data_IF_026947629604
#
_entry.id   IF_026947629604
#
_cell.length_a   1.000
_cell.length_b   1.000
_cell.length_c   1.000
_cell.angle_alpha   90.00
_cell.angle_beta   90.00
_cell.angle_gamma   90.00
#
_symmetry.space_group_name_H-M   'P 1'
#
loop_
_entity.id
_entity.type
_entity.pdbx_description
1 polymer ?
#
# COMPACT_ATOMS: atom_id res chain seq x y z
N UNK A 1 -4.02 -21.51 16.80
CA UNK A 1 -4.62 -21.94 15.34
C UNK A 1 -5.91 -21.53 15.66
N UNK A 2 -6.28 -20.75 15.10
CA UNK A 2 -8.01 -20.24 14.43
C UNK A 2 -8.77 -21.20 13.46
N UNK A 3 -9.36 -21.74 13.60
CA UNK A 3 -9.68 -22.24 12.19
C UNK A 3 -10.23 -21.42 11.62
N UNK A 4 -10.31 -21.30 10.61
CA UNK A 4 -11.10 -19.81 9.46
C UNK A 4 -12.56 -20.46 9.37
N UNK A 5 -13.03 -19.44 9.52
CA UNK A 5 -14.70 -19.84 9.52
C UNK A 5 -15.16 -20.44 7.55
N UNK A 6 -16.04 -21.51 7.58
CA UNK A 6 -16.63 -21.85 6.85
C UNK A 6 -16.88 -20.97 6.00
N UNK A 7 -17.45 -19.81 6.07
CA UNK A 7 -18.01 -19.04 4.92
C UNK A 7 -16.44 -18.26 3.89
N UNK A 8 -15.27 -18.44 4.91
CA UNK A 8 -14.20 -17.77 3.83
C UNK A 8 -13.40 -19.03 3.88
N UNK A 9 -13.34 -20.59 4.18
CA UNK A 9 -13.07 -21.82 3.58
C UNK A 9 -12.37 -21.89 2.13
N UNK A 10 -13.01 -20.79 1.59
CA UNK A 10 -12.15 -20.70 -0.09
C UNK A 10 -11.29 -20.00 -0.25
N UNK A 11 -10.97 -19.42 1.23
CA UNK A 11 -9.31 -18.95 1.34
C UNK A 11 -7.65 -19.86 1.62
N UNK A 12 -9.17 -20.71 2.15
CA UNK A 12 -7.67 -21.79 2.62
C UNK A 12 -6.74 -22.06 1.81
N UNK A 13 -6.60 -22.24 0.69
CA UNK A 13 -5.17 -22.81 -0.13
C UNK A 13 -4.33 -21.33 0.00
N UNK A 14 -5.16 -20.18 -0.39
CA UNK A 14 -4.26 -19.63 -0.82
C UNK A 14 -3.40 -18.95 0.77
N UNK A 15 -4.46 -18.95 2.18
CA UNK A 15 -3.35 -18.79 3.29
C UNK A 15 -2.65 -19.62 3.95
N UNK A 16 -3.15 -21.05 3.33
CA UNK A 16 -1.94 -22.17 3.28
C UNK A 16 -0.72 -21.69 2.71
N UNK A 17 -0.59 -21.14 1.75
CA UNK A 17 0.73 -20.79 0.93
C UNK A 17 1.49 -19.80 1.31
N UNK A 18 0.83 -19.19 1.50
CA UNK A 18 1.26 -17.95 2.35
C UNK A 18 2.03 -18.30 3.98
N UNK A 19 1.28 -19.45 4.80
CA UNK A 19 2.01 -19.84 5.56
C UNK A 19 2.91 -20.17 5.44
N UNK A 20 3.14 -21.42 4.71
CA UNK A 20 4.58 -22.07 3.51
C UNK A 20 5.52 -21.35 3.52
N UNK A 21 5.32 -20.08 3.32
CA UNK A 21 6.54 -19.23 2.86
C UNK A 21 7.34 -19.40 3.79
N UNK A 22 8.89 -19.31 3.14
CA UNK A 22 10.01 -19.05 3.99
C UNK A 22 10.50 -18.22 4.66
N UNK A 23 10.83 -17.96 6.01
CA UNK A 23 10.91 -16.22 6.31
C UNK A 23 9.70 -16.00 7.59
N UNK A 24 10.20 -14.76 8.24
CA UNK A 24 9.96 -14.14 9.63
C UNK A 24 8.27 -13.84 8.86
N UNK A 25 6.97 -13.70 9.93
CA UNK A 25 5.78 -13.55 9.33
C UNK A 25 5.63 -12.14 10.04
N UNK A 26 5.42 -11.04 9.56
CA UNK A 26 5.33 -9.71 10.30
C UNK A 26 3.89 -9.27 9.88
N UNK A 27 2.63 -9.55 10.87
CA UNK A 27 1.80 -9.00 10.98
C UNK A 27 1.58 -7.56 11.43
N UNK A 28 0.69 -6.62 10.27
CA UNK A 28 0.58 -5.10 11.28
C UNK A 28 1.80 -4.68 11.33
N UNK A 29 2.31 -4.45 10.25
CA UNK A 29 3.83 -4.41 10.66
C UNK A 29 3.74 -2.62 10.14
N UNK A 30 4.35 -1.69 11.15
CA UNK A 30 4.23 -0.41 11.57
C UNK A 30 5.42 0.10 10.91
N UNK A 31 5.57 0.86 9.91
CA UNK A 31 6.66 1.68 9.28
C UNK A 31 6.98 2.76 9.23
N UNK A 32 7.96 4.03 9.67
CA UNK A 32 7.85 5.14 9.68
C UNK A 32 9.25 5.60 8.63
N UNK A 33 9.06 7.03 8.10
CA UNK A 33 10.26 7.56 7.72
C UNK A 33 10.13 8.80 7.88
N UNK A 34 11.55 9.23 7.90
CA UNK A 34 12.18 10.36 8.40
C UNK A 34 11.70 11.80 6.81
N UNK A 35 11.98 12.91 6.70
CA UNK A 35 11.43 13.91 5.46
C UNK A 35 13.08 12.73 4.61
N UNK A 36 14.05 12.80 4.82
CA UNK A 36 15.39 12.01 4.48
C UNK A 36 15.16 10.69 3.88
N UNK A 37 13.99 10.02 4.16
CA UNK A 37 13.64 8.92 3.86
C UNK A 37 14.30 7.77 4.75
N UNK A 38 14.34 8.22 5.56
CA UNK A 38 15.48 7.44 7.10
C UNK A 38 14.27 6.53 7.85
N UNK A 39 14.77 5.27 7.83
CA UNK A 39 13.60 4.61 8.94
C UNK A 39 13.80 5.02 10.10
N UNK A 40 12.49 5.03 10.80
CA UNK A 40 12.36 5.65 11.86
C UNK A 40 10.88 4.80 12.96
N UNK A 41 11.01 4.69 13.96
CA UNK A 41 9.36 4.65 14.76
C UNK A 41 8.01 5.46 13.99
N UNK A 42 7.62 4.44 13.53
CA UNK A 42 5.82 4.56 13.55
C UNK A 42 5.44 5.65 14.21
N UNK A 43 5.60 6.09 15.48
CA UNK A 43 5.51 7.23 16.30
C UNK A 43 6.17 8.35 16.73
N UNK A 44 7.50 8.28 15.88
CA UNK A 44 8.73 9.13 15.87
C UNK A 44 8.38 11.06 15.83
N UNK A 45 8.46 11.48 16.34
CA UNK A 45 8.48 13.09 16.32
C UNK A 45 8.89 13.44 14.92
N UNK A 46 9.81 13.01 14.54
CA UNK A 46 10.63 13.41 13.08
C UNK A 46 9.43 12.66 12.17
N UNK A 47 8.80 11.65 12.22
CA UNK A 47 7.58 10.67 10.95
C UNK A 47 7.41 11.65 10.05
N UNK A 48 7.73 11.36 8.67
CA UNK A 48 7.17 12.36 8.36
C UNK A 48 6.15 11.43 6.79
N UNK A 49 6.57 10.19 7.08
CA UNK A 49 5.66 8.90 6.40
C UNK A 49 5.35 7.74 7.32
N UNK A 50 4.09 7.64 7.00
CA UNK A 50 3.86 5.89 8.18
C UNK A 50 2.67 5.33 7.21
N UNK A 51 3.86 3.83 7.18
CA UNK A 51 2.69 3.00 6.30
C UNK A 51 2.40 1.67 7.30
N UNK A 52 1.83 0.88 7.26
CA UNK A 52 0.86 -0.39 7.98
C UNK A 52 1.04 -1.23 6.99
N UNK A 53 1.70 -2.46 7.04
CA UNK A 53 1.53 -3.24 6.03
C UNK A 53 0.93 -4.53 7.00
N UNK A 54 -0.47 -5.41 6.76
CA UNK A 54 -0.76 -6.24 6.94
C UNK A 54 -0.50 -7.66 6.99
N UNK A 55 0.93 -7.77 6.64
CA UNK A 55 1.66 -9.37 5.96
C UNK A 55 2.75 -8.60 5.50
N UNK A 56 4.13 -8.90 6.16
CA UNK A 56 4.94 -9.32 5.40
C UNK A 56 5.65 -10.08 5.99
N UNK A 57 6.21 -10.81 4.82
CA UNK A 57 7.30 -12.27 5.17
C UNK A 57 8.64 -12.05 4.42
N UNK A 58 9.24 -11.85 5.60
CA UNK A 58 10.96 -12.02 5.49
C UNK A 58 11.88 -12.68 5.52
N UNK A 59 12.08 -13.08 4.36
CA UNK A 59 13.08 -13.73 3.88
C UNK A 59 14.38 -13.52 3.45
N UNK A 60 15.15 -12.87 4.58
CA UNK A 60 16.64 -12.71 4.80
C UNK A 60 17.46 -13.53 3.93
N UNK A 61 17.45 -14.83 3.99
CA UNK A 61 18.74 -15.45 3.14
C UNK A 61 18.56 -15.68 2.27
N UNK A 62 17.46 -15.51 1.63
CA UNK A 62 17.13 -15.42 0.05
C UNK A 62 17.17 -13.33 -0.18
N UNK A 63 17.17 -12.68 0.49
CA UNK A 63 17.26 -10.97 0.09
C UNK A 63 16.04 -10.83 -0.55
N UNK A 64 15.02 -11.66 -0.15
CA UNK A 64 13.57 -11.47 -0.16
C UNK A 64 12.46 -11.04 0.72
N UNK A 65 11.08 -10.21 0.25
CA UNK A 65 10.21 -9.69 1.41
C UNK A 65 9.16 -10.51 0.75
N UNK A 66 7.74 -10.54 0.72
CA UNK A 66 6.41 -10.41 0.36
C UNK A 66 5.89 -9.46 0.68
N UNK A 67 5.01 -8.86 0.31
CA UNK A 67 4.29 -7.58 1.17
C UNK A 67 2.64 -8.02 0.88
N UNK A 68 1.75 -8.34 1.73
CA UNK A 68 0.36 -8.39 1.27
C UNK A 68 -0.65 -7.79 1.90
N UNK A 69 -1.52 -6.76 1.17
CA UNK A 69 -2.23 -5.81 1.90
C UNK A 69 -3.51 -7.04 1.31
N UNK A 70 -4.34 -6.51 2.72
CA UNK A 70 -6.17 -7.45 2.30
C UNK A 70 -7.05 -6.41 1.85
N UNK A 71 -7.64 -6.76 1.29
CA UNK A 71 -8.82 -5.89 0.17
C UNK A 71 -10.17 -6.57 0.22
N UNK A 72 -11.04 -5.56 0.94
CA UNK A 72 -12.31 -6.36 1.36
C UNK A 72 -13.26 -6.15 0.07
N UNK A 73 -12.73 -5.28 -0.75
CA UNK A 73 -13.39 -4.73 -1.68
C UNK A 73 -13.89 -5.92 -2.80
N UNK A 74 -15.38 -6.12 -3.49
CA UNK A 74 -15.51 -7.13 -4.32
C UNK A 74 -15.10 -6.81 -5.79
N UNK A 75 -14.08 -5.75 -6.44
CA UNK A 75 -13.72 -5.53 -7.94
C UNK A 75 -12.40 -5.06 -7.71
N UNK A 76 -11.26 -5.94 -8.33
CA UNK A 76 -9.93 -5.18 -8.38
C UNK A 76 -10.00 -4.42 -9.48
N UNK A 77 -10.66 -4.31 -10.43
CA UNK A 77 -10.13 -3.56 -11.73
C UNK A 77 -10.42 -2.27 -10.91
N UNK A 78 -10.37 -1.72 -9.98
CA UNK A 78 -9.70 -0.28 -9.60
C UNK A 78 -9.06 -0.14 -8.11
N UNK A 79 -8.09 -1.09 -8.34
CA UNK A 79 -6.92 -1.53 -7.28
C UNK A 79 -5.98 -0.22 -7.47
N UNK A 80 -5.76 0.14 -6.14
CA UNK A 80 -4.34 1.28 -6.63
C UNK A 80 -3.50 0.18 -5.48
N UNK A 81 -2.33 0.30 -6.78
CA UNK A 81 -1.04 -0.73 -6.89
C UNK A 81 -0.05 0.72 -6.30
N UNK A 82 -0.43 1.79 -5.96
CA UNK A 82 0.08 2.70 -5.51
C UNK A 82 0.50 2.52 -3.76
N UNK A 83 0.06 1.83 -3.01
CA UNK A 83 0.14 1.79 -1.81
C UNK A 83 1.08 0.88 -1.82
N UNK A 84 0.78 -0.49 -2.39
CA UNK A 84 2.31 -1.76 -2.63
C UNK A 84 3.40 -0.67 -3.06
N UNK A 85 3.40 0.17 -3.56
CA UNK A 85 4.73 0.40 -4.15
C UNK A 85 5.43 1.59 -2.83
N UNK A 86 4.56 2.50 -2.31
CA UNK A 86 4.98 2.98 -1.14
C UNK A 86 5.26 2.23 0.36
N UNK A 87 4.93 1.25 0.03
CA UNK A 87 5.30 -0.41 1.23
C UNK A 87 6.48 -1.01 0.69
N UNK A 88 6.84 -1.33 -0.36
CA UNK A 88 7.79 -1.41 -0.76
C UNK A 88 9.39 -0.79 -0.53
N UNK A 89 9.14 0.58 -1.10
CA UNK A 89 9.72 1.30 -0.45
C UNK A 89 10.13 1.59 0.69
N UNK A 90 9.06 1.78 1.83
CA UNK A 90 9.69 1.49 3.11
C UNK A 90 9.79 0.36 3.44
N UNK A 91 10.14 -0.71 3.03
CA UNK A 91 10.34 -2.32 3.32
C UNK A 91 12.03 -2.09 2.87
N UNK A 92 12.08 -1.67 2.07
CA UNK A 92 13.56 -1.75 1.78
C UNK A 92 14.69 -0.64 2.38
N UNK A 93 13.82 0.50 3.08
CA UNK A 93 14.59 1.20 4.41
C UNK A 93 14.39 0.67 5.30
N UNK A 94 13.59 0.16 5.83
CA UNK A 94 13.68 -0.56 7.11
C UNK A 94 14.24 -1.94 7.18
N UNK A 95 14.26 -2.49 6.09
CA UNK A 95 15.41 -3.92 5.94
C UNK A 95 16.16 -4.08 4.53
N UNK A 96 17.52 -3.50 4.51
CA UNK A 96 18.57 -3.21 3.99
C UNK A 96 18.79 -4.45 2.97
N UNK A 97 19.02 -5.62 3.65
CA UNK A 97 19.11 -7.04 3.02
C UNK A 97 17.94 -7.59 2.50
N UNK A 98 16.95 -6.87 2.21
CA UNK A 98 16.31 -7.15 1.19
C UNK A 98 15.84 -6.64 -0.26
N UNK A 99 16.61 -7.36 -1.08
CA UNK A 99 16.84 -6.78 -2.40
C UNK A 99 15.77 -7.29 -3.72
N UNK A 100 14.40 -7.69 -3.65
CA UNK A 100 13.44 -7.98 -4.49
C UNK A 100 12.24 -8.25 -3.78
N UNK A 101 10.90 -7.80 -3.42
CA UNK A 101 9.88 -7.95 -3.00
C UNK A 101 8.83 -7.98 -4.13
N UNK A 102 8.16 -9.03 -3.23
CA UNK A 102 6.86 -9.25 -3.92
C UNK A 102 5.45 -9.00 -3.32
N UNK A 103 4.81 -7.87 -3.91
CA UNK A 103 3.99 -7.42 -3.15
C UNK A 103 2.42 -7.99 -3.65
N UNK A 104 1.35 -7.63 -2.70
CA UNK A 104 0.21 -8.33 -3.61
C UNK A 104 -1.08 -7.72 -2.82
N UNK A 105 -2.10 -7.29 -3.42
CA UNK A 105 -3.75 -6.58 -2.97
C UNK A 105 -4.06 -8.16 -3.34
N UNK A 106 -4.88 -8.84 -1.80
CA UNK A 106 -5.35 -9.83 -2.00
C UNK A 106 -6.97 -9.56 -1.90
N UNK A 107 -7.76 -9.72 -2.77
CA UNK A 107 -9.10 -9.41 -2.76
C UNK A 107 -10.17 -10.77 -2.14
N UNK A 108 -9.91 -10.06 -0.60
CA UNK A 108 -10.63 -11.42 0.15
C UNK A 108 -11.77 -12.19 -0.28
N UNK A 109 -12.84 -11.30 -0.67
CA UNK A 109 -14.17 -11.30 -1.08
C UNK A 109 -14.33 -11.88 -2.33
N UNK A 110 -13.50 -11.90 -3.30
CA UNK A 110 -13.29 -12.21 -4.92
C UNK A 110 -12.39 -13.82 -5.38
N UNK A 111 -11.37 -13.59 -4.01
CA UNK A 111 -10.25 -14.34 -3.88
C UNK A 111 -9.23 -13.91 -4.97
N UNK A 112 -9.05 -13.06 -5.29
CA UNK A 112 -8.23 -12.43 -6.34
C UNK A 112 -7.14 -11.48 -6.13
N UNK A 113 -5.92 -11.86 -6.34
CA UNK A 113 -4.23 -11.34 -6.40
C UNK A 113 -3.83 -11.02 -7.09
N UNK A 114 -3.72 -9.35 -6.92
CA UNK A 114 -3.30 -8.86 -7.73
C UNK A 114 -1.84 -8.72 -7.09
N UNK A 115 -0.71 -8.94 -8.21
CA UNK A 115 1.00 -8.85 -8.10
C UNK A 115 1.47 -7.76 -8.43
N UNK A 116 2.40 -7.53 -7.87
CA UNK A 116 3.36 -6.55 -8.62
C UNK A 116 5.35 -7.12 -7.65
N UNK A 117 6.04 -6.54 -8.20
CA UNK A 117 7.07 -7.22 -8.31
C UNK A 117 8.25 -5.67 -8.57
N UNK A 118 8.92 -5.53 -6.84
CA UNK A 118 9.62 -4.19 -6.93
C UNK A 118 11.44 -4.84 -6.59
N UNK A 119 12.15 -4.16 -7.07
CA UNK A 119 13.85 -4.31 -7.19
C UNK A 119 14.33 -3.09 -6.38
N UNK A 120 14.89 -3.47 -5.69
CA UNK A 120 15.92 -2.34 -5.14
C UNK A 120 16.56 -1.22 -5.65
N UNK A 121 16.70 -1.77 -7.10
CA UNK A 121 17.20 -0.17 -8.07
C UNK A 121 16.64 0.44 -8.63
N UNK A 122 14.88 -0.24 -8.26
CA UNK A 122 13.66 0.62 -8.67
C UNK A 122 13.94 1.86 -7.97
N UNK A 123 14.14 2.09 -6.77
CA UNK A 123 13.84 2.84 -5.53
C UNK A 123 14.24 4.28 -6.24
N UNK A 124 15.11 4.84 -7.07
CA UNK A 124 15.64 6.37 -7.46
C UNK A 124 14.13 6.59 -7.89
N UNK A 125 13.80 5.95 -9.02
CA UNK A 125 12.65 6.42 -9.69
C UNK A 125 11.17 6.47 -9.15
N UNK A 126 10.91 5.59 -8.02
CA UNK A 126 9.69 5.71 -7.52
C UNK A 126 10.05 6.59 -6.96
N UNK A 127 11.25 6.75 -5.60
CA UNK A 127 11.00 8.16 -4.90
C UNK A 127 10.89 9.09 -5.79
N UNK A 128 11.58 9.49 -6.79
CA UNK A 128 11.22 10.54 -7.62
C UNK A 128 9.98 11.41 -7.95
N UNK A 129 9.24 10.19 -8.71
CA UNK A 129 7.87 10.71 -8.45
C UNK A 129 6.66 10.41 -7.53
N UNK A 130 7.31 9.91 -5.99
CA UNK A 130 6.50 10.12 -5.09
C UNK A 130 6.78 11.47 -4.53
N UNK A 131 7.66 12.04 -4.62
CA UNK A 131 8.48 13.23 -3.96
C UNK A 131 8.01 14.27 -5.04
N UNK A 132 7.72 14.10 -5.99
CA UNK A 132 7.45 15.16 -6.93
C UNK A 132 5.20 14.98 -6.74
N UNK A 133 5.27 14.37 -6.46
CA UNK A 133 3.52 14.33 -5.85
C UNK A 133 3.31 14.99 -4.22
N UNK A 134 3.94 15.12 -3.98
CA UNK A 134 4.62 15.12 -2.37
C UNK A 134 4.56 16.67 -2.83
N UNK A 135 5.52 17.42 -3.60
CA UNK A 135 6.05 18.63 -4.20
C UNK A 135 4.61 19.50 -4.39
N UNK A 136 3.49 18.53 -4.98
CA UNK A 136 2.57 19.46 -5.78
C UNK A 136 1.95 19.42 -4.98
N UNK A 137 2.03 18.72 -4.39
CA UNK A 137 1.02 18.95 -2.35
C UNK A 137 1.02 20.06 -2.09
N UNK A 138 2.41 20.17 -1.36
CA UNK A 138 2.74 21.30 -0.79
C UNK A 138 2.31 22.58 -1.38
N UNK A 139 2.60 22.70 -2.71
CA UNK A 139 2.40 23.90 -3.45
C UNK A 139 1.17 23.94 -3.05
N UNK A 140 0.36 23.25 -3.12
CA UNK A 140 -1.00 23.18 -3.25
C UNK A 140 -1.73 23.90 -1.79
N UNK A 141 -1.17 23.25 -0.80
CA UNK A 141 -1.58 23.31 0.30
C UNK A 141 -0.65 24.90 1.17
N UNK A 142 0.56 25.30 0.31
CA UNK A 142 1.12 27.04 0.88
C UNK A 142 0.39 27.80 -0.18
N UNK A 143 -0.17 27.81 -1.17
CA UNK A 143 -1.15 28.78 -2.17
C UNK A 143 -2.76 28.63 -1.59
N UNK A 144 -2.76 27.86 -0.50
CA UNK A 144 -4.20 27.81 -0.04
C UNK A 144 -5.28 27.17 -1.56
N UNK A 145 -4.95 26.54 -2.60
CA UNK A 145 -5.41 26.56 -3.98
C UNK A 145 -5.27 25.01 -4.08
N UNK A 146 -6.34 24.06 -4.13
CA UNK A 146 -7.22 23.06 -4.37
C UNK A 146 -8.19 22.99 -5.82
N UNK A 147 -7.03 22.61 -6.36
CA UNK A 147 -7.94 22.53 -8.28
C UNK A 147 -8.88 21.32 -8.34
N UNK A 148 -10.22 21.45 -8.41
CA UNK A 148 -11.13 20.21 -8.23
C UNK A 148 -10.32 19.60 -9.58
N UNK A 149 -10.43 17.83 -8.89
CA UNK A 149 -10.77 17.00 -10.25
C UNK A 149 -11.74 16.69 -10.47
N UNK A 150 -12.79 16.31 -11.39
CA UNK A 150 -14.41 16.03 -11.27
C UNK A 150 -13.86 15.04 -12.63
N UNK A 151 -14.37 13.69 -11.96
CA UNK A 151 -14.96 12.32 -12.31
C UNK A 151 -16.31 12.19 -12.65
N UNK A 152 -16.40 10.76 -13.01
CA UNK A 152 -17.80 10.14 -12.71
C UNK A 152 -18.66 9.61 -11.34
N UNK A 153 -17.58 10.29 -10.10
CA UNK A 153 -18.26 10.24 -9.03
C UNK A 153 -18.45 10.92 -8.99
N UNK A 154 -18.49 12.40 -9.37
CA UNK A 154 -19.06 13.88 -9.06
C UNK A 154 -20.57 13.78 -9.15
N UNK A 155 -21.00 13.03 -10.55
CA UNK A 155 -22.35 13.12 -11.65
C UNK A 155 -22.93 12.08 -10.88
N UNK A 156 -22.59 10.98 -9.86
CA UNK A 156 -23.24 10.19 -9.67
C UNK A 156 -23.74 9.60 -7.92
N UNK A 157 -22.88 10.24 -7.62
CA UNK A 157 -22.10 9.94 -6.13
C UNK A 157 -22.14 10.84 -5.03
N UNK A 158 -21.41 12.35 -5.60
CA UNK A 158 -21.53 13.02 -4.41
C UNK A 158 -22.94 13.72 -4.20
N UNK A 159 -22.35 14.24 -2.99
CA UNK A 159 -24.14 14.49 -1.67
C UNK A 159 -23.66 15.97 -1.49
N UNK A 160 -22.52 16.49 -2.09
CA UNK A 160 -22.28 17.94 -2.25
C UNK A 160 -23.25 18.78 -3.42
N UNK A 161 -24.30 19.23 -3.00
CA UNK A 161 -25.10 19.98 -4.19
C UNK A 161 -24.28 20.78 -4.42
N UNK A 162 -24.50 21.35 -3.58
CA UNK A 162 -23.56 23.07 -4.34
C UNK A 162 -22.31 23.07 -4.82
N UNK A 163 -21.57 22.00 -5.30
CA UNK A 163 -20.66 22.01 -6.21
C UNK A 163 -20.66 22.17 -7.48
N UNK A 164 -20.04 22.98 -8.18
CA UNK A 164 -20.18 23.34 -9.25
C UNK A 164 -20.03 22.18 -10.30
N UNK A 165 -19.15 20.74 -10.08
CA UNK A 165 -19.20 19.98 -10.80
C UNK A 165 -19.98 18.58 -10.03
N UNK A 166 -21.16 18.94 -9.12
CA UNK A 166 -22.07 17.90 -9.08
C UNK A 166 -22.67 18.35 -10.36
N UNK A 167 -23.25 16.18 -10.66
CA UNK A 167 -23.99 16.21 -12.08
C UNK A 167 -25.71 16.11 -12.01
N UNK A 168 -25.59 16.13 -10.41
CA UNK A 168 -27.62 16.48 -10.26
C UNK A 168 -28.07 18.08 -10.25
N UNK A 169 -27.59 19.05 -11.32
CA UNK A 169 -27.93 19.96 -11.52
C UNK A 169 -28.82 19.78 -12.53
#
# INVERSE_FOLDING_TARGET
>A
NEEIPEQFAYMKETLDALKSKQGEKLCEYKMGLTENLEPCGFYDDDVWYRGIADLVILDAENNLAWVIDYKTGKNAKYADKGQLELMALSIFKHFPVVKTIRAGLLFVVSNELIKETYKVHNQPELWERWTRDYINMQKAYDADTWNPKPSGLCKRHCVVIECPHNGKH
#
